data_IF_679839832114
#
_entry.id   IF_679839832114
#
_cell.length_a   1.000
_cell.length_b   1.000
_cell.length_c   1.000
_cell.angle_alpha   90.00
_cell.angle_beta   90.00
_cell.angle_gamma   90.00
#
_symmetry.space_group_name_H-M   'P 1'
#
loop_
_entity.id
_entity.type
_entity.pdbx_description
1 polymer ?
#
# COMPACT_ATOMS: atom_id res chain seq x y z
N UNK A 1 16.79 29.99 69.07
CA UNK A 1 17.91 30.61 68.10
C UNK A 1 19.23 29.45 68.30
N UNK A 2 19.24 28.77 67.47
CA UNK A 2 19.98 27.37 67.02
C UNK A 2 20.21 27.42 65.25
N UNK A 3 21.40 27.76 65.28
CA UNK A 3 21.52 27.49 63.22
C UNK A 3 22.15 26.53 63.53
N UNK A 4 21.64 25.61 62.25
CA UNK A 4 22.09 24.44 61.63
C UNK A 4 23.51 24.76 60.51
N UNK A 5 24.47 24.21 60.18
CA UNK A 5 25.36 24.56 59.38
C UNK A 5 25.30 23.58 58.47
N UNK A 6 24.39 23.01 57.75
CA UNK A 6 24.76 22.03 56.19
C UNK A 6 24.83 22.62 55.13
N UNK A 7 25.44 23.23 55.02
CA UNK A 7 26.02 23.57 53.57
C UNK A 7 27.24 23.52 52.72
N UNK A 8 27.94 22.86 53.01
CA UNK A 8 29.03 22.35 51.68
C UNK A 8 28.41 20.72 51.42
N UNK A 9 28.72 20.04 50.33
CA UNK A 9 29.87 20.41 49.16
C UNK A 9 29.74 19.81 47.77
N UNK A 10 28.75 20.61 47.06
CA UNK A 10 28.93 20.08 45.76
C UNK A 10 29.96 19.80 44.93
N UNK A 11 30.81 18.70 44.68
CA UNK A 11 31.83 18.22 44.23
C UNK A 11 31.50 18.50 42.74
N UNK A 12 31.95 19.06 41.88
CA UNK A 12 31.51 18.80 40.23
C UNK A 12 32.09 17.41 39.88
N UNK A 13 30.99 16.74 39.85
CA UNK A 13 31.31 15.39 38.90
C UNK A 13 32.03 15.78 37.67
N UNK A 14 33.45 15.29 37.57
CA UNK A 14 34.07 14.76 36.18
C UNK A 14 33.12 14.50 35.29
N UNK A 15 32.51 15.05 33.98
CA UNK A 15 32.20 14.94 33.20
C UNK A 15 33.29 13.50 32.29
N UNK A 16 33.34 12.84 32.89
CA UNK A 16 33.73 12.07 32.17
C UNK A 16 33.70 11.99 30.84
N UNK A 17 34.06 11.99 30.00
CA UNK A 17 34.23 12.20 28.28
C UNK A 17 34.29 10.07 27.90
N UNK A 18 32.68 10.16 27.44
CA UNK A 18 33.15 8.08 26.97
C UNK A 18 34.41 8.50 26.06
N UNK A 19 34.94 7.77 26.12
CA UNK A 19 36.45 6.83 25.59
C UNK A 19 36.16 7.19 24.14
N UNK A 20 36.81 7.59 22.95
CA UNK A 20 36.59 7.77 21.74
C UNK A 20 36.96 6.00 20.99
N UNK A 21 36.15 5.20 21.53
CA UNK A 21 36.95 4.07 20.65
C UNK A 21 35.28 3.64 19.75
N UNK A 22 34.01 4.19 20.32
CA UNK A 22 32.78 3.74 19.53
C UNK A 22 32.61 4.60 17.74
N UNK A 23 33.61 5.34 17.39
CA UNK A 23 33.93 5.55 16.37
C UNK A 23 34.79 4.73 15.47
N UNK A 24 34.17 3.53 15.41
CA UNK A 24 34.66 2.37 14.05
C UNK A 24 33.28 2.23 13.41
N UNK A 25 33.12 2.75 11.65
CA UNK A 25 32.60 2.54 10.91
C UNK A 25 31.71 1.76 10.94
N UNK A 26 30.42 1.82 11.31
CA UNK A 26 29.20 0.43 11.62
C UNK A 26 29.61 0.00 9.93
N UNK A 27 29.74 -0.99 10.10
CA UNK A 27 29.57 -2.24 8.75
C UNK A 27 28.36 -1.54 8.08
N UNK A 28 28.48 -0.72 6.93
CA UNK A 28 27.22 -0.53 6.43
C UNK A 28 26.35 -2.15 5.73
N UNK A 29 25.37 -2.18 6.55
CA UNK A 29 24.27 -3.52 5.92
C UNK A 29 24.13 -3.20 4.10
N UNK A 30 23.60 -4.04 4.11
CA UNK A 30 23.68 -4.72 2.21
C UNK A 30 22.04 -3.50 2.07
N UNK A 31 21.79 -3.09 1.56
CA UNK A 31 20.76 -2.25 1.28
C UNK A 31 20.10 -3.17 0.79
N UNK A 32 20.12 -3.87 0.17
CA UNK A 32 18.77 -5.17 0.37
C UNK A 32 18.45 -5.28 1.52
N UNK A 33 19.28 -5.55 2.56
CA UNK A 33 18.90 -6.16 4.01
C UNK A 33 18.00 -5.30 4.72
N UNK A 34 18.26 -4.12 4.23
CA UNK A 34 17.33 -2.39 4.97
C UNK A 34 16.34 -2.04 4.52
N UNK A 35 16.02 -2.49 2.93
CA UNK A 35 14.81 -2.45 2.28
C UNK A 35 14.22 -4.02 2.90
N UNK A 36 14.53 -5.18 3.12
CA UNK A 36 13.59 -5.90 3.43
C UNK A 36 12.70 -5.85 5.09
N UNK A 37 14.36 -5.65 6.11
CA UNK A 37 13.67 -5.08 7.36
C UNK A 37 12.48 -4.00 7.27
N UNK A 38 13.04 -3.23 6.56
CA UNK A 38 11.82 -1.83 5.96
C UNK A 38 10.97 -3.01 5.86
N UNK A 39 10.55 -3.38 4.82
CA UNK A 39 9.28 -4.14 4.21
C UNK A 39 8.50 -4.89 5.61
N UNK A 40 9.43 -5.67 6.23
CA UNK A 40 9.00 -6.35 7.19
C UNK A 40 8.08 -5.72 8.40
N UNK A 41 8.81 -4.46 8.78
CA UNK A 41 8.95 -3.82 9.80
C UNK A 41 7.32 -2.75 9.36
N UNK A 42 6.97 -2.76 8.02
CA UNK A 42 5.89 -1.75 7.36
C UNK A 42 4.78 -3.20 7.21
N UNK A 43 5.03 -4.05 7.10
CA UNK A 43 3.96 -4.88 7.43
C UNK A 43 3.48 -5.49 8.55
N UNK A 44 4.12 -5.28 9.69
CA UNK A 44 3.86 -5.60 10.83
C UNK A 44 2.95 -4.32 11.04
N UNK A 45 3.28 -3.40 11.00
CA UNK A 45 2.89 -1.70 11.30
C UNK A 45 0.99 -1.88 10.70
N UNK A 46 1.12 -2.33 9.43
CA UNK A 46 -0.16 -2.54 8.45
C UNK A 46 -1.35 -3.67 9.40
N UNK A 47 -0.38 -4.80 9.97
CA UNK A 47 -1.18 -5.54 10.32
C UNK A 47 -1.79 -5.54 11.64
N UNK A 48 -1.15 -4.42 12.22
CA UNK A 48 -1.70 -3.73 14.00
C UNK A 48 -2.19 -3.32 13.42
N UNK A 49 -2.56 -2.70 12.36
CA UNK A 49 -3.44 -1.45 12.12
C UNK A 49 -4.86 -1.90 11.97
N UNK A 50 -4.53 -2.71 10.42
CA UNK A 50 -6.11 -3.65 10.13
C UNK A 50 -6.83 -3.92 11.09
N UNK A 51 -5.57 -5.33 11.93
CA UNK A 51 -6.38 -5.78 13.28
C UNK A 51 -7.05 -4.61 14.54
N UNK A 52 -6.94 -3.75 15.00
CA UNK A 52 -7.22 -2.77 15.35
C UNK A 52 -8.49 -2.36 14.61
N UNK A 53 -8.37 -2.17 14.21
CA UNK A 53 -9.80 -2.10 13.69
C UNK A 53 -10.99 -3.35 12.96
N UNK A 54 -10.56 -4.30 12.68
CA UNK A 54 -11.06 -5.76 12.94
C UNK A 54 -11.72 -5.75 14.54
N UNK A 55 -10.72 -5.59 15.26
CA UNK A 55 -11.31 -5.12 16.86
C UNK A 55 -12.43 -4.69 16.54
N UNK A 56 -12.47 -3.63 16.80
CA UNK A 56 -13.06 -2.14 16.81
C UNK A 56 -14.82 -2.84 16.56
N UNK A 57 -14.68 -3.61 14.84
CA UNK A 57 -15.37 -3.48 13.82
C UNK A 57 -16.69 -5.06 14.94
N UNK A 58 -15.47 -6.36 15.48
CA UNK A 58 -16.07 -7.21 16.34
C UNK A 58 -16.72 -6.81 17.56
N UNK A 59 -15.52 -6.45 18.41
CA UNK A 59 -16.63 -5.45 19.49
C UNK A 59 -18.12 -4.67 19.67
N UNK A 60 -18.32 -3.99 18.36
CA UNK A 60 -19.44 -3.03 18.45
C UNK A 60 -20.25 -4.10 17.61
N UNK A 61 -20.28 -5.09 17.12
CA UNK A 61 -21.32 -6.10 16.34
C UNK A 61 -21.67 -7.16 17.76
N UNK A 62 -20.67 -7.28 19.04
CA UNK A 62 -20.83 -7.65 20.21
C UNK A 62 -21.41 -7.05 21.40
N UNK A 63 -21.57 -5.87 21.19
CA UNK A 63 -22.32 -4.56 22.33
C UNK A 63 -23.75 -4.49 22.14
N UNK A 64 -24.23 -4.02 23.32
CA UNK A 64 -25.65 -3.71 23.05
C UNK A 64 -26.29 -2.43 22.27
N UNK A 65 -27.25 -2.14 21.57
CA UNK A 65 -27.51 -1.19 20.73
C UNK A 65 -27.18 0.20 21.43
N UNK A 66 -26.47 0.88 21.02
CA UNK A 66 -26.40 2.46 21.88
C UNK A 66 -26.45 3.34 20.26
N UNK A 67 -26.98 4.19 20.28
CA UNK A 67 -27.07 5.34 19.26
C UNK A 67 -26.11 6.32 18.64
N UNK A 68 -25.49 6.47 20.50
CA UNK A 68 -24.37 7.40 20.09
C UNK A 68 -22.78 6.75 19.68
N UNK A 69 -22.71 5.33 20.31
CA UNK A 69 -21.78 5.08 20.02
C UNK A 69 -21.61 4.15 18.39
N UNK A 70 -23.00 4.07 18.14
CA UNK A 70 -23.38 3.58 16.70
C UNK A 70 -22.82 4.35 15.15
N UNK A 71 -23.27 6.03 15.59
CA UNK A 71 -23.13 7.30 14.88
C UNK A 71 -21.54 7.16 15.03
N UNK A 72 -20.57 7.46 16.12
CA UNK A 72 -19.23 7.34 16.14
C UNK A 72 -18.20 6.01 15.36
N UNK A 73 -19.24 4.99 15.55
CA UNK A 73 -18.46 3.55 14.30
C UNK A 73 -18.75 3.94 13.02
N UNK A 74 -20.00 4.51 12.76
CA UNK A 74 -20.22 4.93 11.11
C UNK A 74 -19.23 5.72 10.58
N UNK A 75 -19.13 7.25 11.46
CA UNK A 75 -18.17 8.16 10.99
C UNK A 75 -16.76 7.54 11.17
N UNK A 76 -16.05 6.54 11.88
CA UNK A 76 -14.84 6.15 12.02
C UNK A 76 -14.66 5.33 10.71
N UNK A 77 -16.09 4.80 9.96
CA UNK A 77 -15.59 3.85 8.79
C UNK A 77 -16.27 4.48 7.36
N UNK A 78 -16.36 5.72 7.28
CA UNK A 78 -16.65 6.40 6.82
C UNK A 78 -16.10 6.72 5.17
N UNK A 79 -14.86 5.81 5.21
CA UNK A 79 -13.94 6.25 3.71
C UNK A 79 -12.97 7.15 3.90
N UNK A 80 -13.04 7.76 5.04
CA UNK A 80 -11.62 8.59 5.38
C UNK A 80 -11.07 8.01 5.30
N UNK A 81 -10.38 6.76 5.51
CA UNK A 81 -9.74 6.21 5.93
C UNK A 81 -9.51 5.43 4.70
N UNK A 82 -8.32 4.95 3.93
CA UNK A 82 -7.98 3.84 3.11
C UNK A 82 -6.49 3.36 2.88
N UNK A 83 -6.73 2.01 2.61
CA UNK A 83 -5.14 1.89 2.00
C UNK A 83 -4.57 2.23 0.79
N UNK A 84 -3.80 2.56 0.32
CA UNK A 84 -3.12 2.48 -1.16
C UNK A 84 -2.48 0.81 -1.86
N UNK A 85 -3.02 0.63 -2.52
CA UNK A 85 -2.32 -1.02 -3.33
C UNK A 85 -0.87 -0.12 -3.85
N UNK A 86 -0.29 -1.19 -4.35
CA UNK A 86 0.61 -1.13 -5.46
C UNK A 86 0.90 -0.65 -6.35
N UNK A 87 -0.54 -0.89 -7.22
CA UNK A 87 -0.60 -0.61 -8.53
C UNK A 87 -1.66 1.13 -8.01
N UNK A 88 -1.45 1.77 -7.15
CA UNK A 88 -1.99 2.81 -6.83
C UNK A 88 -3.37 3.10 -6.38
N UNK A 89 -4.18 2.23 -6.37
CA UNK A 89 -5.35 2.06 -6.36
C UNK A 89 -6.09 2.35 -4.55
N UNK A 90 -6.59 3.32 -4.91
CA UNK A 90 -6.99 3.22 -2.99
C UNK A 90 -8.26 3.23 -3.17
N UNK A 91 -8.03 1.82 -1.74
CA UNK A 91 -9.61 1.40 -1.13
C UNK A 91 -10.00 1.89 0.02
N UNK A 92 -11.05 2.53 0.19
CA UNK A 92 -11.85 2.98 1.21
C UNK A 92 -11.93 2.28 2.30
N UNK A 93 -11.43 2.14 3.27
CA UNK A 93 -12.22 1.32 4.48
C UNK A 93 -13.84 1.76 5.29
N UNK A 94 -14.47 0.52 5.26
CA UNK A 94 -15.52 0.71 6.00
C UNK A 94 -15.40 -0.26 7.17
N UNK A 95 -15.01 -1.83 6.25
CA UNK A 95 -15.05 -2.73 7.38
C UNK A 95 -13.57 -3.70 6.79
N UNK A 96 -12.87 -4.06 8.22
CA UNK A 96 -11.76 -5.33 8.05
C UNK A 96 -11.87 -6.56 8.39
N UNK A 97 -12.20 -7.19 8.48
CA UNK A 97 -11.94 -8.63 8.37
C UNK A 97 -10.67 -9.65 8.34
N UNK A 98 -9.83 -10.37 8.57
CA UNK A 98 -8.63 -10.98 8.48
C UNK A 98 -8.98 -12.45 8.01
N UNK A 99 -8.53 -12.73 7.10
CA UNK A 99 -8.75 -13.97 6.52
C UNK A 99 -8.28 -15.39 6.87
N UNK A 100 -7.22 -15.66 7.50
CA UNK A 100 -6.64 -16.70 8.09
C UNK A 100 -6.08 -16.33 9.67
N UNK A 101 -7.00 -16.09 10.76
CA UNK A 101 -6.38 -16.11 12.47
C UNK A 101 -6.99 -17.14 13.08
N UNK A 102 -6.50 -18.20 12.65
CA UNK A 102 -6.41 -19.54 13.11
C UNK A 102 -4.88 -19.79 13.56
N UNK A 103 -4.85 -20.11 14.75
CA UNK A 103 -3.43 -20.91 15.29
C UNK A 103 -3.67 -22.25 15.18
N UNK A 104 -2.63 -23.27 14.63
CA UNK A 104 -2.54 -24.11 14.65
C UNK A 104 -1.96 -25.12 16.34
N UNK A 105 -2.68 -25.80 16.36
CA UNK A 105 -1.76 -26.52 17.79
C UNK A 105 -1.41 -27.45 17.41
N UNK A 106 -0.52 -26.93 17.62
CA UNK A 106 0.78 -28.16 17.14
C UNK A 106 2.20 -27.77 18.42
N UNK A 107 3.58 -28.30 17.86
CA UNK A 107 4.74 -27.69 18.68
C UNK A 107 4.55 -26.17 18.34
N UNK A 108 5.66 -25.69 19.41
CA UNK A 108 5.91 -24.46 19.85
C UNK A 108 6.38 -23.62 18.19
N UNK A 109 7.40 -24.62 17.28
CA UNK A 109 7.62 -24.03 16.03
C UNK A 109 6.55 -24.07 14.99
N UNK A 110 5.66 -24.73 15.39
CA UNK A 110 4.58 -24.86 13.99
C UNK A 110 3.74 -23.55 14.68
N UNK A 111 3.68 -23.33 15.98
CA UNK A 111 2.73 -21.94 16.33
C UNK A 111 3.88 -20.99 16.30
N UNK A 112 4.83 -20.88 16.27
CA UNK A 112 5.38 -19.37 15.71
C UNK A 112 5.28 -19.19 14.00
N UNK A 113 5.35 -20.34 13.23
CA UNK A 113 5.40 -20.39 12.08
C UNK A 113 3.69 -19.79 11.85
N UNK A 114 2.62 -20.41 12.42
CA UNK A 114 1.08 -20.04 11.99
C UNK A 114 0.99 -18.89 12.68
N UNK A 115 1.95 -18.07 13.93
CA UNK A 115 1.48 -16.86 14.06
C UNK A 115 2.30 -15.60 12.93
N UNK A 116 3.21 -16.13 12.28
CA UNK A 116 3.63 -15.63 11.09
C UNK A 116 2.98 -15.20 9.94
N UNK A 117 2.23 -16.36 9.96
CA UNK A 117 1.16 -16.08 8.29
C UNK A 117 0.27 -15.97 8.72
N UNK A 118 -0.34 -15.56 10.01
CA UNK A 118 -1.60 -15.30 10.52
C UNK A 118 -1.88 -14.00 9.95
N UNK A 119 -2.95 -13.43 10.03
CA UNK A 119 -3.33 -11.82 9.44
C UNK A 119 -2.28 -11.20 8.27
N UNK A 120 -2.12 -12.11 7.57
CA UNK A 120 -1.27 -11.64 6.51
C UNK A 120 -2.14 -11.36 5.31
N UNK A 121 -3.82 -11.70 5.14
CA UNK A 121 -4.73 -11.82 4.13
C UNK A 121 -5.95 -11.08 4.96
N UNK A 122 -6.22 -9.92 4.65
CA UNK A 122 -7.40 -8.72 4.96
C UNK A 122 -8.18 -9.03 3.77
N UNK A 123 -9.58 -8.94 4.32
CA UNK A 123 -10.77 -8.41 3.84
C UNK A 123 -10.96 -7.45 4.04
N UNK A 124 -11.25 -6.30 3.29
CA UNK A 124 -11.74 -4.95 3.42
C UNK A 124 -13.01 -4.84 2.57
N UNK A 125 -14.15 -4.46 3.55
CA UNK A 125 -15.35 -3.75 2.48
C UNK A 125 -15.28 -2.29 2.39
N UNK A 126 -15.58 -1.75 1.34
CA UNK A 126 -15.83 -0.54 1.64
C UNK A 126 -17.16 0.17 2.02
N UNK A 127 -17.06 1.35 2.08
CA UNK A 127 -18.60 2.28 2.41
C UNK A 127 -19.68 1.96 1.30
N UNK A 128 -19.38 1.73 0.28
CA UNK A 128 -20.02 1.49 -0.63
C UNK A 128 -20.46 0.10 -0.96
N UNK A 129 -20.28 -1.02 0.04
CA UNK A 129 -20.19 -2.44 -0.10
C UNK A 129 -19.32 -3.39 -0.82
N UNK A 130 -18.46 -2.60 -1.56
CA UNK A 130 -17.62 -3.58 -2.35
C UNK A 130 -16.33 -4.47 -1.70
N UNK A 131 -16.02 -5.18 -1.58
CA UNK A 131 -15.16 -6.34 -0.54
C UNK A 131 -13.62 -6.37 -1.77
N UNK A 132 -12.50 -6.37 -1.16
CA UNK A 132 -11.62 -6.63 -1.90
C UNK A 132 -10.69 -7.26 -0.49
N UNK A 133 -10.16 -8.58 -0.90
CA UNK A 133 -9.30 -9.51 -0.53
C UNK A 133 -7.76 -8.76 -0.88
N UNK A 134 -7.06 -9.10 -0.10
CA UNK A 134 -5.75 -8.18 -0.04
C UNK A 134 -4.45 -8.68 0.57
N UNK A 135 -3.51 -9.20 0.19
CA UNK A 135 -2.18 -9.33 1.70
C UNK A 135 -1.58 -8.47 1.96
N UNK A 136 -0.55 -8.35 2.43
CA UNK A 136 -0.47 -7.32 3.38
C UNK A 136 0.86 -6.72 2.15
N UNK A 137 1.23 -7.32 1.29
CA UNK A 137 2.74 -6.95 0.57
C UNK A 137 2.21 -6.46 -0.56
N UNK A 138 0.78 -6.52 -0.72
CA UNK A 138 -0.01 -5.82 -1.72
C UNK A 138 -0.17 -4.11 -1.20
N UNK A 139 -0.30 -3.51 -0.18
CA UNK A 139 -0.68 -2.61 1.20
C UNK A 139 0.86 -1.65 1.28
N UNK A 140 0.70 -0.42 0.14
CA UNK A 140 1.58 0.17 0.24
C UNK A 140 1.39 1.09 1.70
N UNK A 141 0.18 2.19 1.65
CA UNK A 141 0.64 3.26 2.66
C UNK A 141 -0.91 3.19 3.16
N UNK A 142 -1.38 3.52 3.85
CA UNK A 142 -2.80 4.11 4.68
C UNK A 142 -2.49 5.64 3.92
N UNK A 143 -3.87 5.89 3.56
CA UNK A 143 -4.00 7.83 3.55
C UNK A 143 -5.58 7.84 4.29
N UNK A 144 -5.07 8.82 5.05
CA UNK A 144 -6.55 9.50 5.68
C UNK A 144 -6.74 10.79 5.14
N UNK A 145 -8.04 10.58 4.62
CA UNK A 145 -8.74 12.20 4.27
C UNK A 145 -9.11 12.96 5.13
N UNK A 146 -8.81 14.33 5.19
CA UNK A 146 -9.28 15.55 6.73
C UNK A 146 -10.60 15.57 5.99
N UNK A 147 -11.37 15.99 7.16
CA UNK A 147 -13.35 16.36 6.41
C UNK A 147 -13.01 17.70 5.77
N UNK A 148 -12.14 18.92 5.72
CA UNK A 148 -11.75 20.04 4.88
C UNK A 148 -11.52 19.26 3.86
N UNK A 149 -10.48 18.24 3.47
CA UNK A 149 -10.29 17.81 2.09
C UNK A 149 -10.93 16.63 1.41
N UNK A 150 -12.54 16.51 2.29
CA UNK A 150 -13.06 15.99 1.64
C UNK A 150 -14.25 17.02 1.05
N UNK A 151 -14.44 18.28 1.49
CA UNK A 151 -15.52 19.31 1.13
C UNK A 151 -14.93 20.06 0.33
N UNK A 152 -13.38 20.10 0.01
CA UNK A 152 -12.82 20.40 -0.80
C UNK A 152 -13.03 19.45 -1.83
N UNK A 153 -12.97 18.41 -2.37
CA UNK A 153 -13.13 17.86 -3.36
C UNK A 153 -14.06 17.18 -3.91
N UNK A 154 -15.65 17.40 -2.62
CA UNK A 154 -17.09 17.94 -3.29
C UNK A 154 -17.42 18.93 -4.13
N UNK A 155 -16.68 19.96 -3.37
CA UNK A 155 -17.03 21.80 -4.08
C UNK A 155 -16.25 21.57 -5.44
N UNK A 156 -15.18 20.67 -5.62
CA UNK A 156 -14.69 20.93 -7.06
C UNK A 156 -15.37 20.35 -7.87
N UNK A 157 -16.11 18.83 -7.45
CA UNK A 157 -16.74 17.99 -8.21
C UNK A 157 -17.77 18.22 -8.65
N UNK A 158 -18.93 19.58 -8.30
CA UNK A 158 -20.12 20.65 -8.39
C UNK A 158 -19.61 21.63 -9.46
N UNK A 159 -18.28 22.17 -9.14
CA UNK A 159 -17.77 22.90 -10.21
C UNK A 159 -17.53 22.91 -11.27
N UNK A 160 -17.06 21.71 -11.48
CA UNK A 160 -16.85 20.66 -12.89
C UNK A 160 -17.98 19.72 -13.31
N UNK A 161 -18.84 20.13 -13.16
CA UNK A 161 -20.11 19.05 -13.18
C UNK A 161 -20.80 19.84 -14.31
N UNK A 162 -20.04 20.35 -15.56
CA UNK A 162 -20.59 21.04 -17.01
C UNK A 162 -19.66 20.49 -18.06
N UNK A 163 -18.43 19.40 -17.48
CA UNK A 163 -17.59 18.52 -18.40
C UNK A 163 -17.26 17.49 -17.88
N UNK A 164 -17.60 16.05 -18.65
CA UNK A 164 -17.05 14.39 -18.47
C UNK A 164 -16.08 14.50 -17.39
N UNK A 165 -17.07 13.47 -16.30
CA UNK A 165 -16.28 13.77 -14.76
C UNK A 165 -15.37 12.56 -14.85
N UNK A 166 -14.17 12.80 -15.25
CA UNK A 166 -13.01 11.99 -14.90
C UNK A 166 -12.33 12.62 -13.62
N UNK A 167 -12.16 11.66 -12.48
CA UNK A 167 -12.07 11.73 -11.09
C UNK A 167 -10.52 12.32 -11.26
N UNK A 168 -10.31 13.15 -10.10
CA UNK A 168 -8.71 13.59 -10.26
C UNK A 168 -7.49 13.01 -10.23
N UNK A 169 -6.09 13.20 -10.90
CA UNK A 169 -5.81 11.58 -10.92
C UNK A 169 -5.94 11.05 -12.29
N UNK A 170 -7.06 10.22 -12.49
CA UNK A 170 -7.31 9.65 -13.95
C UNK A 170 -7.35 10.81 -15.02
N UNK A 171 -7.04 11.62 -15.16
CA UNK A 171 -6.84 12.44 -16.42
C UNK A 171 -5.38 12.23 -16.90
N UNK A 172 -4.29 12.08 -15.87
CA UNK A 172 -3.11 11.99 -16.25
C UNK A 172 -2.92 10.69 -16.32
N UNK A 173 -3.70 9.67 -16.07
CA UNK A 173 -3.58 8.03 -16.75
C UNK A 173 -3.92 7.87 -17.87
N UNK A 174 -5.02 8.76 -18.26
CA UNK A 174 -5.57 8.48 -19.86
C UNK A 174 -5.17 9.55 -20.46
N UNK A 175 -4.17 10.31 -20.50
CA UNK A 175 -3.68 11.35 -21.39
C UNK A 175 -2.85 10.46 -22.26
N UNK A 176 -2.09 9.56 -21.91
CA UNK A 176 -0.75 8.82 -22.36
C UNK A 176 -1.64 8.01 -23.55
N UNK A 177 -3.01 7.69 -22.83
CA UNK A 177 -3.79 6.31 -24.06
C UNK A 177 -4.32 7.53 -25.02
N UNK A 178 -4.78 8.65 -24.56
CA UNK A 178 -4.83 9.56 -25.83
C UNK A 178 -4.12 9.98 -26.38
N UNK A 179 -3.01 10.30 -26.15
CA UNK A 179 -1.89 10.44 -27.10
C UNK A 179 -1.49 9.37 -28.05
N UNK A 180 -1.91 8.01 -28.03
CA UNK A 180 -1.23 7.41 -29.26
C UNK A 180 -2.72 6.89 -29.71
N UNK A 181 -3.80 7.24 -29.44
CA UNK A 181 -4.87 7.14 -30.31
C UNK A 181 -5.35 8.34 -31.26
N UNK A 182 -4.69 9.88 -31.21
CA UNK A 182 -5.15 10.80 -32.00
C UNK A 182 -4.10 11.23 -32.65
N UNK A 183 -3.37 10.28 -33.59
CA UNK A 183 -2.31 10.08 -34.66
C UNK A 183 -2.99 9.66 -35.89
N UNK A 184 -4.17 10.44 -36.44
CA UNK A 184 -4.46 10.08 -37.60
C UNK A 184 -5.00 10.85 -38.61
N UNK A 185 -4.72 12.44 -39.02
CA UNK A 185 -4.88 13.00 -40.55
C UNK A 185 -4.73 14.39 -39.59
N UNK A 186 -4.41 15.19 -40.72
CA UNK A 186 -3.46 14.59 -41.88
C UNK A 186 -2.37 16.07 -41.87
N UNK A 187 -1.29 15.84 -43.09
CA UNK A 187 -1.21 16.27 -43.71
C UNK A 187 0.23 15.89 -44.70
N UNK A 188 0.63 14.73 -45.78
CA UNK A 188 1.02 14.58 -46.43
C UNK A 188 2.29 15.60 -47.19
N UNK A 189 3.41 15.95 -46.74
CA UNK A 189 4.09 16.49 -47.34
C UNK A 189 4.89 15.71 -48.04
N UNK A 190 4.99 15.38 -49.34
CA UNK A 190 5.63 14.68 -50.32
C UNK A 190 7.43 14.70 -50.19
N UNK A 191 7.45 13.21 -49.65
CA UNK A 191 8.89 13.07 -49.58
C UNK A 191 9.62 12.21 -50.94
N UNK A 192 10.09 11.88 -51.74
CA UNK A 192 10.72 11.43 -53.13
C UNK A 192 11.47 10.14 -52.59
N UNK A 193 10.70 9.25 -53.20
CA UNK A 193 11.61 8.02 -53.26
C UNK A 193 10.72 6.69 -52.35
N UNK A 194 10.17 6.01 -52.77
CA UNK A 194 9.52 4.41 -52.90
C UNK A 194 9.62 3.55 -53.40
N UNK A 195 10.94 2.78 -54.17
CA UNK A 195 10.72 1.56 -54.44
C UNK A 195 10.06 0.27 -53.81
N UNK A 196 9.38 -0.23 -54.11
CA UNK A 196 8.45 -1.35 -53.68
C UNK A 196 8.62 -2.33 -52.66
N UNK A 197 8.08 -2.91 -52.04
CA UNK A 197 7.58 -3.93 -50.98
C UNK A 197 7.84 -4.96 -51.44
N UNK A 198 8.86 -5.79 -50.56
CA UNK A 198 8.94 -7.34 -50.59
C UNK A 198 8.77 -7.49 -49.38
N UNK A 199 7.87 -8.58 -48.79
CA UNK A 199 7.78 -9.13 -47.61
C UNK A 199 8.24 -10.62 -47.77
N UNK A 200 8.37 -10.46 -46.04
CA UNK A 200 9.72 -12.11 -45.77
C UNK A 200 8.84 -13.57 -46.41
N UNK A 201 9.45 -14.22 -47.22
CA UNK A 201 9.75 -15.42 -47.48
C UNK A 201 9.32 -16.15 -46.28
N UNK A 202 8.86 -17.37 -46.31
CA UNK A 202 8.87 -18.73 -45.50
C UNK A 202 10.04 -19.53 -45.81
N UNK A 203 10.92 -19.58 -44.82
CA UNK A 203 11.95 -21.18 -44.84
C UNK A 203 11.09 -22.00 -44.81
N UNK A 204 11.40 -22.71 -46.63
CA UNK A 204 12.01 -24.41 -46.30
C UNK A 204 12.02 -24.87 -45.44
N UNK A 205 10.61 -25.89 -46.23
CA UNK A 205 10.31 -27.44 -45.92
C UNK A 205 11.37 -28.00 -46.88
N UNK A 206 12.09 -29.36 -45.86
CA UNK A 206 13.07 -29.98 -46.57
C UNK A 206 12.70 -31.34 -47.57
N UNK A 207 12.92 -31.45 -49.02
CA UNK A 207 12.49 -32.22 -50.06
C UNK A 207 12.89 -33.57 -49.88
N UNK A 208 13.53 -34.28 -48.71
CA UNK A 208 13.85 -35.62 -48.99
C UNK A 208 13.71 -36.49 -47.64
N UNK A 209 12.45 -36.69 -48.01
CA UNK A 209 11.87 -37.87 -46.91
C UNK A 209 10.97 -38.82 -47.86
N UNK A 210 11.05 -39.31 -49.28
CA UNK A 210 10.16 -40.48 -49.59
C UNK A 210 11.22 -41.57 -49.60
N UNK A 211 10.16 -42.91 -49.46
CA UNK A 211 10.62 -44.24 -49.29
C UNK A 211 10.98 -44.90 -48.33
N UNK A 212 10.75 -46.05 -47.38
CA UNK A 212 10.32 -47.39 -48.00
C UNK A 212 9.40 -48.01 -46.98
N UNK A 213 7.70 -48.50 -47.59
CA UNK A 213 6.75 -49.85 -46.68
C UNK A 213 8.08 -50.75 -47.17
N UNK A 214 7.94 -51.81 -46.34
CA UNK A 214 6.74 -52.64 -46.07
C UNK A 214 6.84 -52.86 -44.63
#
# INVERSE_FOLDING_TARGET
>A
MTTDPSIMSSTPQDLVMPPEEDLLPHPTRPAREVMARRELFWHNVMRDFLMGMSLMSVKRASAPYDPEVEEAHKSTFDGRIGVITTLGARIPIGEVHPMFACSISGTEAERRLSEEVQCTVFQIRTPSGEIHTLPLHEMRSLHALTPELIEAIEAQLEKNGEGEAKPFGFAAFTSLQESEGNGNGLREEELPGVGPIIGPTPMGADPNAAGDEP
#
